data_IF_333054421857
#
_entry.id   IF_333054421857
#
_cell.length_a   1.000
_cell.length_b   1.000
_cell.length_c   1.000
_cell.angle_alpha   90.00
_cell.angle_beta   90.00
_cell.angle_gamma   90.00
#
_symmetry.space_group_name_H-M   'P 1'
#
loop_
_entity.id
_entity.type
_entity.pdbx_description
1 polymer ?
#
# COMPACT_ATOMS: atom_id res chain seq x y z
N UNK A 1 -7.89 -13.69 -11.40
CA UNK A 1 -6.99 -12.88 -11.96
C UNK A 1 -5.87 -12.62 -11.27
N UNK A 2 -4.88 -13.10 -12.19
CA UNK A 2 -3.40 -12.97 -11.88
C UNK A 2 -3.31 -11.27 -12.39
N UNK A 3 -3.20 -10.13 -11.21
CA UNK A 3 -3.04 -8.68 -11.53
C UNK A 3 -2.49 -8.04 -12.22
N UNK A 4 -2.37 -7.20 -12.96
CA UNK A 4 -1.51 -5.83 -13.96
C UNK A 4 -0.33 -5.80 -12.77
N UNK A 5 -0.55 -5.80 -11.77
CA UNK A 5 0.47 -5.25 -10.52
C UNK A 5 0.31 -5.61 -9.30
N UNK A 6 1.25 -6.69 -9.91
CA UNK A 6 1.86 -8.20 -8.72
C UNK A 6 2.61 -7.80 -7.65
N UNK A 7 3.69 -6.17 -8.14
CA UNK A 7 4.59 -5.59 -6.99
C UNK A 7 3.53 -4.60 -6.14
N UNK A 8 2.88 -3.86 -6.85
CA UNK A 8 1.93 -2.95 -6.12
C UNK A 8 0.89 -3.46 -5.46
N UNK A 9 0.42 -4.58 -5.42
CA UNK A 9 -0.55 -5.62 -4.69
C UNK A 9 0.52 -6.02 -3.79
N UNK A 10 1.30 -7.03 -4.23
CA UNK A 10 1.92 -8.02 -2.92
C UNK A 10 2.53 -7.00 -2.31
N UNK A 11 3.30 -6.52 -2.58
CA UNK A 11 4.77 -5.77 -2.34
C UNK A 11 4.83 -4.39 -1.75
N UNK A 12 3.96 -3.59 -2.34
CA UNK A 12 3.71 -1.87 -1.62
C UNK A 12 1.78 -2.33 -0.88
N UNK A 13 1.04 -2.35 -1.45
CA UNK A 13 -0.54 -2.40 -0.56
C UNK A 13 -0.17 -3.67 0.53
N UNK A 14 -0.84 -4.52 -0.09
CA UNK A 14 -0.79 -5.61 1.08
C UNK A 14 0.05 -5.66 2.06
N UNK A 15 1.28 -5.99 1.51
CA UNK A 15 2.62 -5.81 2.80
C UNK A 15 2.71 -4.42 3.67
N UNK A 16 1.87 -3.25 3.16
CA UNK A 16 1.65 -2.23 3.94
C UNK A 16 0.30 -2.16 4.81
N UNK A 17 -0.35 -3.16 4.13
CA UNK A 17 -1.83 -3.50 5.64
C UNK A 17 -1.76 -4.20 6.21
N UNK A 18 -0.90 -5.19 6.01
CA UNK A 18 -0.27 -6.48 7.04
C UNK A 18 0.22 -5.46 8.09
N UNK A 19 1.53 -5.00 7.62
CA UNK A 19 2.68 -4.40 8.75
C UNK A 19 1.87 -3.22 9.37
N UNK A 20 0.75 -2.59 8.79
CA UNK A 20 -0.61 -1.46 9.64
C UNK A 20 -1.39 -2.55 10.78
N UNK A 21 -1.08 -3.88 10.88
CA UNK A 21 -2.16 -4.62 11.45
C UNK A 21 -3.55 -4.86 11.20
N UNK A 22 -3.59 -5.24 9.38
CA UNK A 22 -4.82 -5.37 8.72
C UNK A 22 -4.89 -7.12 9.00
N UNK A 23 -5.60 -7.91 9.47
CA UNK A 23 -5.96 -9.31 9.42
C UNK A 23 -5.88 -9.97 8.31
N UNK A 24 -4.79 -10.81 7.90
CA UNK A 24 -4.35 -11.80 6.70
C UNK A 24 -5.58 -12.17 5.92
N UNK A 25 -6.65 -12.67 6.45
CA UNK A 25 -7.66 -13.25 5.90
C UNK A 25 -8.25 -11.86 5.23
N UNK A 26 -8.08 -10.46 5.73
CA UNK A 26 -8.98 -9.50 5.11
C UNK A 26 -7.95 -9.03 3.49
N UNK A 27 -6.91 -9.24 4.02
CA UNK A 27 -5.71 -8.74 2.75
C UNK A 27 -5.96 -9.16 1.53
N UNK A 28 -6.75 -10.21 0.94
CA UNK A 28 -7.41 -10.37 -0.29
C UNK A 28 -8.50 -10.17 -0.66
N UNK A 29 -9.95 -9.19 0.03
CA UNK A 29 -11.08 -9.35 -0.18
C UNK A 29 -10.84 -7.31 -0.71
N UNK A 30 -12.12 -7.00 -0.72
CA UNK A 30 -12.64 -5.75 -0.59
C UNK A 30 -12.54 -5.48 1.22
N UNK A 31 -11.95 -4.28 1.44
CA UNK A 31 -11.99 -3.55 2.58
C UNK A 31 -12.65 -2.19 2.40
N UNK A 32 -13.58 -2.92 3.74
CA UNK A 32 -14.27 -1.58 4.53
C UNK A 32 -13.08 -1.00 5.22
N UNK A 33 -13.86 0.39 5.92
CA UNK A 33 -13.40 1.17 6.93
C UNK A 33 -13.86 1.68 7.67
N UNK A 34 -13.78 2.26 9.15
CA UNK A 34 -13.86 3.01 10.30
C UNK A 34 -13.18 3.61 10.58
N UNK A 35 -13.98 4.78 10.79
CA UNK A 35 -13.37 6.42 11.63
C UNK A 35 -13.59 7.28 10.41
N UNK A 36 -14.45 7.25 9.44
CA UNK A 36 -14.16 7.95 8.43
C UNK A 36 -14.60 9.52 8.33
N UNK A 37 -14.47 9.92 9.72
CA UNK A 37 -14.49 11.79 9.75
C UNK A 37 -12.90 11.71 9.92
N UNK A 38 -12.30 10.78 9.42
CA UNK A 38 -10.35 11.25 9.28
C UNK A 38 -10.45 11.27 8.05
N UNK A 39 -11.24 10.65 7.10
CA UNK A 39 -11.05 10.72 5.71
C UNK A 39 -11.21 12.36 4.96
N UNK A 40 -12.05 12.87 5.58
CA UNK A 40 -12.44 14.41 5.08
C UNK A 40 -11.39 14.89 5.30
N UNK A 41 -9.95 14.11 6.20
CA UNK A 41 -8.83 15.67 6.30
C UNK A 41 -8.10 15.46 5.33
N UNK A 42 -8.58 14.38 4.05
CA UNK A 42 -8.03 14.75 2.95
C UNK A 42 -7.31 15.71 2.12
N UNK A 43 -8.90 16.46 2.40
CA UNK A 43 -9.04 18.12 1.70
C UNK A 43 -8.16 19.48 2.68
N UNK A 44 -8.01 19.15 3.54
CA UNK A 44 -6.63 19.58 4.59
C UNK A 44 -5.93 20.19 3.78
N UNK A 45 -4.99 21.17 3.59
CA UNK A 45 -4.26 21.51 3.00
C UNK A 45 -2.70 21.13 3.00
N UNK A 46 -3.00 21.16 4.96
CA UNK A 46 -1.54 21.20 5.60
C UNK A 46 -1.38 18.92 6.11
N UNK A 47 -2.56 19.01 6.12
CA UNK A 47 -2.58 17.40 6.87
C UNK A 47 -3.13 16.22 6.05
N UNK A 48 -3.88 16.56 4.42
CA UNK A 48 -3.92 15.60 3.69
C UNK A 48 -2.77 15.45 2.60
N UNK A 49 -2.15 15.97 2.42
CA UNK A 49 -0.66 15.44 1.88
C UNK A 49 -0.11 13.80 2.39
N UNK A 50 0.15 14.50 3.67
CA UNK A 50 0.81 13.35 4.83
C UNK A 50 -0.54 12.37 5.13
N UNK A 51 -1.50 12.27 5.02
CA UNK A 51 -2.45 11.45 5.32
C UNK A 51 -2.66 10.43 3.89
N UNK A 52 -2.58 11.27 2.79
CA UNK A 52 -3.28 10.61 1.24
C UNK A 52 -1.62 9.61 1.01
N UNK A 53 -0.26 10.00 1.58
CA UNK A 53 1.01 8.60 1.67
C UNK A 53 0.44 7.87 2.33
N UNK A 54 -0.22 8.26 3.49
CA UNK A 54 -0.49 6.95 4.44
C UNK A 54 -1.58 5.91 4.40
N UNK A 55 -2.93 6.68 3.61
CA UNK A 55 -3.53 6.06 3.20
C UNK A 55 -3.10 5.11 1.71
N UNK A 56 -2.12 5.58 0.97
CA UNK A 56 -1.81 5.39 -0.49
C UNK A 56 -1.96 3.31 -0.58
N UNK A 57 -1.55 2.79 0.46
CA UNK A 57 -1.61 1.16 0.39
C UNK A 57 -3.05 0.64 0.43
N UNK A 58 -4.31 1.49 1.14
CA UNK A 58 -5.41 1.58 1.32
C UNK A 58 -6.34 1.72 -0.51
N UNK A 59 -6.20 2.78 -0.96
CA UNK A 59 -6.57 3.40 -1.87
C UNK A 59 -6.12 2.40 -2.80
N UNK A 60 -4.74 2.46 -3.10
CA UNK A 60 -4.24 1.14 -4.01
C UNK A 60 -4.40 -0.28 -4.11
N UNK A 61 -5.02 -0.44 -3.23
CA UNK A 61 -5.74 -1.54 -2.57
C UNK A 61 -7.26 -1.92 -3.78
N UNK A 62 -8.10 -0.58 -2.90
CA UNK A 62 -9.19 -0.77 -3.45
C UNK A 62 -9.56 -0.43 -4.77
N UNK A 63 -8.25 0.43 -5.12
CA UNK A 63 -8.22 0.39 -7.20
C UNK A 63 -8.05 -0.86 -7.59
N UNK A 64 -6.95 -1.96 -7.21
CA UNK A 64 -6.62 -3.00 -7.88
C UNK A 64 -7.82 -4.33 -7.69
N UNK A 65 -8.81 -4.53 -6.53
CA UNK A 65 -9.25 -5.46 -6.29
C UNK A 65 -10.73 -4.82 -5.62
N UNK A 66 -11.62 -4.17 -5.94
CA UNK A 66 -12.55 -3.70 -5.81
C UNK A 66 -13.67 -2.82 -6.96
N UNK A 67 -14.16 -3.71 -7.08
CA UNK A 67 -15.11 -3.13 -8.63
C UNK A 67 -16.09 -2.07 -8.65
N UNK A 68 -16.06 -1.58 -7.47
CA UNK A 68 -16.83 -0.19 -7.29
C UNK A 68 -15.96 1.02 -7.12
N UNK A 69 -14.60 0.64 -7.31
CA UNK A 69 -13.58 1.87 -7.14
C UNK A 69 -13.86 2.68 -8.43
N UNK A 70 -13.62 3.78 -8.30
CA UNK A 70 -14.26 4.74 -9.28
C UNK A 70 -13.13 4.43 -10.52
N UNK A 71 -14.20 4.29 -11.99
CA UNK A 71 -13.62 3.90 -12.95
C UNK A 71 -12.93 5.51 -13.72
N UNK A 72 -13.46 6.65 -12.92
CA UNK A 72 -13.21 8.04 -13.79
C UNK A 72 -11.65 8.38 -13.20
N UNK A 73 -10.89 7.81 -12.09
CA UNK A 73 -9.66 8.02 -11.50
C UNK A 73 -8.69 7.69 -12.37
N UNK A 74 -7.97 8.11 -13.59
CA UNK A 74 -7.03 7.95 -14.05
C UNK A 74 -5.75 6.89 -13.06
N UNK A 75 -5.38 5.74 -13.36
CA UNK A 75 -4.67 4.77 -13.24
C UNK A 75 -2.63 4.62 -13.72
N UNK A 76 -2.62 5.49 -14.35
CA UNK A 76 -1.27 5.84 -14.68
C UNK A 76 -0.16 6.03 -13.61
N UNK A 77 -0.63 6.46 -12.31
CA UNK A 77 0.30 6.29 -11.33
C UNK A 77 0.59 5.11 -10.95
N UNK A 78 -0.38 3.90 -10.87
CA UNK A 78 -0.23 2.74 -10.78
C UNK A 78 0.40 2.38 -11.27
N UNK A 79 0.71 2.09 -12.78
CA UNK A 79 1.06 1.23 -13.76
C UNK A 79 2.82 1.57 -13.39
N UNK A 80 2.94 3.09 -13.69
CA UNK A 80 4.39 4.11 -13.27
C UNK A 80 4.57 3.49 -11.96
N UNK A 81 4.43 3.30 -11.21
CA UNK A 81 4.76 2.70 -9.56
C UNK A 81 4.64 1.21 -9.96
N UNK A 82 3.91 0.34 -10.76
CA UNK A 82 4.37 -1.09 -10.46
C UNK A 82 5.83 -1.15 -11.43
N UNK A 83 5.89 -0.22 -12.95
CA UNK A 83 7.33 -0.18 -13.26
C UNK A 83 8.05 0.14 -12.60
N UNK A 84 8.32 0.57 -11.28
CA UNK A 84 9.45 1.74 -10.78
C UNK A 84 9.69 0.11 -9.57
N UNK A 85 9.03 -0.62 -8.89
CA UNK A 85 8.65 -1.24 -8.29
C UNK A 85 9.32 -2.61 -8.54
N UNK A 86 9.37 -2.95 -10.03
CA UNK A 86 9.46 -4.37 -10.62
C UNK A 86 11.01 -4.30 -11.12
N UNK A 87 11.80 -3.35 -11.23
CA UNK A 87 13.04 -3.31 -11.77
C UNK A 87 13.90 -4.58 -10.77
N UNK A 88 14.83 -4.72 -12.19
CA UNK A 88 15.41 -6.48 -11.53
C UNK A 88 16.41 -6.24 -10.36
N UNK A 89 16.78 -4.97 -10.17
CA UNK A 89 17.54 -4.37 -8.73
C UNK A 89 17.20 -4.83 -7.70
N UNK A 90 15.95 -5.10 -7.42
CA UNK A 90 14.68 -5.61 -6.38
C UNK A 90 14.72 -6.97 -6.45
N UNK A 91 14.57 -7.67 -7.56
CA UNK A 91 13.86 -8.77 -7.95
C UNK A 91 14.27 -9.99 -6.25
N UNK A 92 14.93 -10.42 -5.61
CA UNK A 92 15.22 -11.37 -4.61
C UNK A 92 14.37 -10.20 -3.84
N UNK A 93 14.74 -8.94 -3.45
CA UNK A 93 13.56 -8.36 -2.39
C UNK A 93 12.24 -8.45 -2.68
N UNK A 94 11.80 -8.35 -3.70
CA UNK A 94 10.87 -8.64 -4.07
C UNK A 94 9.81 -9.90 -4.08
N UNK A 95 10.36 -10.43 -4.24
CA UNK A 95 9.94 -12.30 -4.29
C UNK A 95 9.64 -12.48 -3.23
N UNK A 96 10.65 -12.41 -2.15
CA UNK A 96 10.48 -12.28 -0.29
C UNK A 96 9.39 -11.18 -0.22
N UNK A 97 9.26 -10.35 -0.40
CA UNK A 97 7.94 -9.25 0.52
C UNK A 97 6.87 -9.96 -0.02
N UNK A 98 6.82 -10.26 -1.49
CA UNK A 98 5.78 -10.59 -2.05
C UNK A 98 5.05 -12.20 -1.95
N UNK A 99 5.75 -13.40 -1.27
CA UNK A 99 5.71 -14.46 -0.70
C UNK A 99 4.97 -14.14 1.07
N UNK A 100 5.91 -13.41 1.63
CA UNK A 100 5.54 -13.06 2.87
C UNK A 100 4.01 -12.21 3.19
N UNK A 101 3.86 -11.35 2.08
CA UNK A 101 1.99 -10.79 1.73
C UNK A 101 1.25 -12.12 1.34
N UNK A 102 1.67 -12.95 0.81
CA UNK A 102 0.85 -13.99 -0.18
C UNK A 102 0.62 -14.87 1.39
N UNK A 103 1.49 -15.14 2.09
CA UNK A 103 1.12 -15.99 3.49
C UNK A 103 0.65 -15.52 4.58
N UNK A 104 0.27 -14.00 4.44
CA UNK A 104 -0.01 -13.25 5.04
C UNK A 104 0.10 -12.88 6.46
N UNK A 105 2.13 -13.06 6.11
CA UNK A 105 3.29 -12.43 7.33
C UNK A 105 3.59 -11.18 7.08
N UNK A 106 3.63 -10.96 7.91
CA UNK A 106 4.42 -9.14 8.42
C UNK A 106 5.79 -9.09 7.27
N UNK A 107 6.13 -8.80 6.47
CA UNK A 107 6.94 -8.69 5.52
C UNK A 107 8.24 -8.67 6.02
N UNK A 108 8.55 -7.47 6.82
CA UNK A 108 9.82 -6.80 7.23
C UNK A 108 10.44 -7.74 7.92
N UNK A 109 10.03 -8.06 9.20
CA UNK A 109 9.98 -9.65 10.35
C UNK A 109 10.54 -10.60 9.48
N UNK A 110 9.55 -10.91 8.32
CA UNK A 110 9.90 -12.06 7.64
C UNK A 110 11.37 -12.49 6.74
N UNK A 111 11.93 -11.25 6.34
CA UNK A 111 12.83 -10.42 5.55
C UNK A 111 13.81 -11.41 6.55
N UNK A 112 14.13 -10.37 7.94
CA UNK A 112 15.03 -9.78 9.04
C UNK A 112 15.60 -11.32 9.44
N UNK A 113 14.67 -12.51 9.61
CA UNK A 113 14.70 -14.33 9.88
C UNK A 113 15.08 -14.88 9.15
N UNK A 114 15.52 -14.39 7.66
CA UNK A 114 16.44 -15.10 7.01
C UNK A 114 18.08 -15.28 7.38
N UNK A 115 17.92 -16.09 6.75
CA UNK A 115 19.45 -16.90 7.01
C UNK A 115 20.85 -16.42 6.19
N UNK A 116 22.05 -16.00 7.51
CA UNK A 116 22.89 -14.81 7.20
C UNK A 116 23.29 -14.81 5.56
N UNK A 117 23.66 -16.11 4.59
CA UNK A 117 23.96 -15.67 3.35
C UNK A 117 22.71 -14.84 2.42
N UNK A 118 21.76 -14.89 3.06
CA UNK A 118 20.50 -14.36 2.23
C UNK A 118 20.42 -12.98 2.43
N UNK A 119 20.21 -12.81 3.81
CA UNK A 119 20.10 -11.72 4.46
C UNK A 119 20.97 -10.57 4.04
N UNK A 120 22.53 -10.93 4.39
CA UNK A 120 23.60 -9.95 4.00
C UNK A 120 23.71 -9.45 2.13
N UNK A 121 23.00 -10.45 0.91
CA UNK A 121 22.64 -10.23 0.07
C UNK A 121 21.39 -9.10 -0.03
N UNK A 122 20.43 -9.27 0.98
CA UNK A 122 19.18 -8.71 0.85
C UNK A 122 19.47 -6.99 1.27
N UNK A 123 20.21 -6.91 2.16
CA UNK A 123 21.03 -5.53 3.00
C UNK A 123 21.41 -4.99 1.65
N UNK A 124 21.87 -5.18 0.91
CA UNK A 124 22.73 -4.56 -0.75
C UNK A 124 21.42 -3.83 -1.60
N UNK A 125 20.75 -4.22 -1.91
CA UNK A 125 19.30 -3.97 -2.33
C UNK A 125 18.14 -3.40 -1.41
N UNK A 126 18.41 -3.36 -0.26
CA UNK A 126 17.52 -2.85 1.09
C UNK A 126 17.44 -0.96 0.77
N UNK A 127 18.83 -0.74 0.96
CA UNK A 127 18.40 0.75 0.70
C UNK A 127 18.49 1.76 -0.05
N UNK A 128 18.68 0.96 -1.27
CA UNK A 128 17.78 1.32 -2.81
C UNK A 128 16.73 1.46 -2.78
N UNK A 129 15.75 0.52 -2.63
CA UNK A 129 14.53 -0.34 -2.67
C UNK A 129 13.74 0.59 -1.39
N UNK A 130 14.67 1.16 -0.17
CA UNK A 130 13.85 2.15 0.59
C UNK A 130 13.80 3.46 -0.39
N UNK A 131 14.86 4.18 -0.75
CA UNK A 131 14.57 5.51 -1.36
C UNK A 131 13.55 5.24 -2.77
N UNK A 132 14.19 4.12 -3.92
CA UNK A 132 12.73 4.23 -4.42
C UNK A 132 11.38 3.83 -3.99
N UNK A 133 11.22 3.02 -3.12
CA UNK A 133 9.71 3.23 -2.09
C UNK A 133 9.32 4.69 -1.63
N UNK A 134 10.19 5.43 -1.15
CA UNK A 134 9.46 6.97 -0.58
C UNK A 134 9.44 7.64 -1.98
N UNK A 135 10.03 7.31 -3.04
CA UNK A 135 9.23 8.05 -4.56
C UNK A 135 8.12 7.16 -4.58
N UNK A 136 8.08 6.18 -4.76
CA UNK A 136 6.83 5.84 -5.08
C UNK A 136 5.52 6.02 -3.86
N UNK A 137 5.95 6.12 -2.84
CA UNK A 137 4.88 6.15 -1.89
C UNK A 137 4.58 8.12 -2.43
N UNK A 138 5.38 8.64 -2.38
CA UNK A 138 5.25 10.00 -2.58
C UNK A 138 4.20 10.37 -4.15
N UNK A 139 4.38 9.80 -5.00
CA UNK A 139 3.82 9.65 -6.25
C UNK A 139 2.55 8.95 -6.25
N UNK A 140 2.44 7.84 -5.40
CA UNK A 140 0.67 7.50 -5.10
C UNK A 140 -0.24 8.48 -4.14
N UNK A 141 0.91 8.76 -3.21
CA UNK A 141 0.38 9.74 -2.07
C UNK A 141 -0.13 10.76 -2.77
N UNK A 142 0.30 11.54 -3.67
CA UNK A 142 -0.02 12.98 -4.79
C UNK A 142 -1.09 12.31 -5.65
N UNK A 143 -1.18 11.46 -5.92
CA UNK A 143 -2.45 10.50 -6.95
C UNK A 143 -3.41 10.55 -6.28
N UNK A 144 -3.39 9.80 -4.97
CA UNK A 144 -4.70 10.14 -3.40
C UNK A 144 -5.13 11.65 -3.37
N UNK A 145 -4.18 12.44 -3.23
CA UNK A 145 -4.52 14.02 -3.25
C UNK A 145 -5.40 14.49 -4.61
N UNK A 146 -4.67 14.40 -5.40
CA UNK A 146 -5.50 14.68 -7.09
C UNK A 146 -7.01 14.31 -7.37
N UNK A 147 -7.16 12.78 -6.12
CA UNK A 147 -8.36 12.49 -6.47
C UNK A 147 -9.05 12.19 -5.09
N UNK A 148 -8.78 13.21 -4.23
CA UNK A 148 -9.27 13.48 -2.64
C UNK A 148 -10.97 12.99 -2.76
N UNK A 149 -11.44 14.13 -3.78
CA UNK A 149 -13.14 13.65 -3.99
C UNK A 149 -13.61 12.73 -3.99
N UNK A 150 -13.37 11.79 -5.01
CA UNK A 150 -14.10 10.73 -5.55
C UNK A 150 -13.09 9.52 -4.50
N UNK A 151 -12.11 9.24 -4.12
CA UNK A 151 -11.48 8.84 -3.09
C UNK A 151 -12.32 9.06 -1.66
N UNK A 152 -12.48 10.05 -0.99
CA UNK A 152 -13.27 10.62 0.20
C UNK A 152 -14.95 9.62 0.21
N UNK A 153 -15.50 10.32 -1.39
CA UNK A 153 -16.88 9.54 -1.46
C UNK A 153 -16.98 8.09 -1.51
N UNK A 154 -15.53 7.70 -2.24
CA UNK A 154 -15.63 5.82 -2.07
C UNK A 154 -15.96 5.44 -0.79
N UNK A 155 -14.73 5.89 0.04
CA UNK A 155 -14.77 4.93 1.44
C UNK A 155 -15.68 5.46 2.74
N UNK A 156 -16.03 6.47 2.22
CA UNK A 156 -17.14 6.86 2.85
C UNK A 156 -18.93 6.09 2.71
N UNK A 157 -18.91 5.65 1.45
CA UNK A 157 -19.53 4.47 0.94
C UNK A 157 -19.30 2.88 1.87
N UNK A 158 -17.88 2.76 2.00
CA UNK A 158 -17.56 1.39 2.35
C UNK A 158 -17.16 1.65 4.34
N UNK A 159 -18.03 2.22 4.50
CA UNK A 159 -18.13 1.71 6.52
C UNK A 159 -18.58 0.43 6.99
N UNK A 160 -17.66 0.04 8.02
CA UNK A 160 -17.79 -1.18 8.78
C UNK A 160 -17.44 -0.65 10.12
N UNK A 161 -18.30 -1.48 11.11
CA UNK A 161 -17.48 -0.93 12.77
C UNK A 161 -16.07 -2.12 12.95
N UNK A 162 -15.96 -2.87 12.18
CA UNK A 162 -14.71 -3.94 12.66
C UNK A 162 -13.18 -3.64 10.90
N UNK A 163 -14.03 -2.05 10.23
CA UNK A 163 -13.36 -2.04 8.41
C UNK A 163 -12.16 -1.37 9.46
N UNK A 164 -10.86 -1.03 8.62
CA UNK A 164 -9.84 -0.80 8.77
C UNK A 164 -9.46 0.77 8.90
N UNK A 165 -9.34 0.77 10.89
CA UNK A 165 -9.70 2.09 11.13
C UNK A 165 -8.36 3.11 10.49
N UNK A 166 -8.64 4.04 9.97
CA UNK A 166 -8.13 5.13 9.14
C UNK A 166 -7.78 6.36 10.25
N UNK A 167 -7.68 6.43 11.61
CA UNK A 167 -7.09 7.09 12.40
C UNK A 167 -5.90 6.00 12.95
N UNK A 168 -5.60 4.72 12.97
CA UNK A 168 -4.61 3.97 12.94
C UNK A 168 -3.85 4.21 11.73
N UNK A 169 -4.41 3.38 10.81
CA UNK A 169 -3.28 3.64 9.34
C UNK A 169 -2.90 5.27 9.33
N UNK A 170 -3.76 6.47 9.45
CA UNK A 170 -2.86 7.86 9.09
C UNK A 170 -1.63 7.82 10.24
N UNK A 171 -1.19 6.60 11.00
CA UNK A 171 -0.61 6.92 12.31
C UNK A 171 0.98 6.21 11.38
N UNK A 172 0.30 4.67 10.68
CA UNK A 172 1.13 4.06 10.34
C UNK A 172 2.20 4.81 8.74
N UNK A 173 3.43 4.39 8.69
CA UNK A 173 3.98 5.28 7.79
C UNK A 173 4.48 3.95 6.65
N UNK A 174 4.14 4.27 5.73
CA UNK A 174 3.65 2.86 4.23
C UNK A 174 5.21 2.98 4.45
N UNK A 175 6.36 1.83 5.29
CA UNK A 175 7.29 1.68 4.48
C UNK A 175 7.05 0.21 3.10
N UNK A 176 7.50 0.84 2.19
CA UNK A 176 7.46 -0.55 0.67
C UNK A 176 8.46 -1.36 2.18
N UNK A 177 8.11 -2.46 2.76
CA UNK A 177 9.09 -3.04 3.28
C UNK A 177 10.83 -3.17 3.01
#
# INVERSE_FOLDING_TARGET
>A
MDGEHPTLDLVFARASLLEAGVAPDQVGHVLYVSHTDHIKTLNHRKKGPKLARRWAPLVVHAALHDPEFPDDIARDALEKSEAILSQEAFAEWTVLLAQASRDGRTPVATILQQPHPVKARLERSRKAWQQTSERVNKMLGDWVMANAAPVQTFFEARVADDGINLKRLAKFTPKAA
#
